data_IF_316468243167
#
_entry.id   IF_316468243167
#
_cell.length_a   1.000
_cell.length_b   1.000
_cell.length_c   1.000
_cell.angle_alpha   90.00
_cell.angle_beta   90.00
_cell.angle_gamma   90.00
#
_symmetry.space_group_name_H-M   'P 1'
#
loop_
_entity.id
_entity.type
_entity.pdbx_description
1 polymer ?
#
# COMPACT_ATOMS: atom_id res chain seq x y z
N UNK A 1 2.61 -1.69 29.88
CA UNK A 1 2.99 -1.03 28.94
C UNK A 1 2.74 -0.99 27.59
N UNK A 2 1.67 -0.77 27.36
CA UNK A 2 1.25 -0.11 25.57
C UNK A 2 2.32 0.30 24.45
N UNK A 3 3.26 -0.40 24.12
CA UNK A 3 3.85 -0.02 23.11
C UNK A 3 2.90 -0.02 22.07
N UNK A 4 3.60 1.99 21.50
CA UNK A 4 2.43 2.11 20.51
C UNK A 4 2.46 0.95 19.07
N UNK A 5 1.46 0.68 18.80
CA UNK A 5 1.24 -0.14 17.22
C UNK A 5 1.79 -0.53 16.24
N UNK A 6 1.72 0.93 15.97
CA UNK A 6 2.76 1.23 14.38
C UNK A 6 4.00 1.99 14.55
N UNK A 7 4.95 0.84 14.46
CA UNK A 7 6.16 1.28 14.81
C UNK A 7 7.18 1.75 13.45
N UNK A 8 7.64 2.59 13.55
CA UNK A 8 8.70 2.62 12.12
C UNK A 8 9.52 1.64 11.56
N UNK A 9 10.22 0.81 12.13
CA UNK A 9 10.89 -0.16 12.70
C UNK A 9 10.51 -1.08 11.92
N UNK A 10 9.24 -1.50 11.82
CA UNK A 10 8.69 -2.68 11.30
C UNK A 10 8.54 -2.56 9.50
N UNK A 11 8.35 -1.53 9.14
CA UNK A 11 8.05 -0.66 7.75
C UNK A 11 9.68 -0.71 7.21
N UNK A 12 10.56 -0.33 8.01
CA UNK A 12 12.11 -0.12 7.81
C UNK A 12 12.32 -1.67 7.33
N UNK A 13 12.22 -2.72 8.63
CA UNK A 13 12.98 -3.85 8.45
C UNK A 13 12.49 -4.80 6.92
N UNK A 14 11.03 -4.53 6.89
CA UNK A 14 10.05 -4.80 5.49
C UNK A 14 10.83 -4.17 3.91
N UNK A 15 11.14 -3.29 3.71
CA UNK A 15 11.57 -2.27 2.75
C UNK A 15 12.94 -2.74 2.96
N UNK A 16 13.60 -2.78 3.77
CA UNK A 16 15.07 -3.35 3.59
C UNK A 16 15.18 -4.65 3.04
N UNK A 17 14.15 -5.37 3.84
CA UNK A 17 14.24 -6.71 3.11
C UNK A 17 13.62 -6.84 1.46
N UNK A 18 13.32 -6.54 0.97
CA UNK A 18 12.35 -6.22 -0.01
C UNK A 18 13.42 -5.84 -1.42
N UNK A 19 14.16 -4.59 -0.32
CA UNK A 19 15.04 -3.70 -1.60
C UNK A 19 16.23 -4.47 -1.80
N UNK A 20 16.61 -5.06 -1.34
CA UNK A 20 17.81 -6.47 -1.20
C UNK A 20 17.74 -7.42 -2.14
N UNK A 21 16.25 -7.43 -2.45
CA UNK A 21 15.71 -8.86 -3.13
C UNK A 21 15.21 -8.76 -4.65
N UNK A 22 14.97 -7.02 -4.55
CA UNK A 22 14.60 -6.78 -5.95
C UNK A 22 15.05 -5.69 -6.94
N UNK A 23 15.40 -6.01 -8.11
CA UNK A 23 16.19 -5.26 -9.18
C UNK A 23 16.73 -4.02 -9.07
N UNK A 24 17.79 -3.55 -8.80
CA UNK A 24 18.31 -1.96 -8.64
C UNK A 24 17.34 -0.80 -9.08
N UNK A 25 17.32 -0.97 -10.26
CA UNK A 25 16.54 -0.28 -11.28
C UNK A 25 14.79 -0.08 -11.23
N UNK A 26 14.84 -0.93 -10.42
CA UNK A 26 13.26 -0.61 -10.27
C UNK A 26 12.97 0.14 -9.23
N UNK A 27 11.54 0.98 -9.56
CA UNK A 27 11.01 1.97 -8.69
C UNK A 27 10.00 1.65 -7.53
N UNK A 28 10.03 1.20 -6.25
CA UNK A 28 8.86 0.61 -5.89
C UNK A 28 8.51 1.77 -5.08
N UNK A 29 6.94 1.55 -4.55
CA UNK A 29 6.07 2.53 -4.25
C UNK A 29 5.51 1.40 -2.66
N UNK A 30 5.95 2.77 -1.32
CA UNK A 30 5.33 2.40 -0.52
C UNK A 30 4.35 2.97 0.02
N UNK A 31 3.58 2.47 0.41
CA UNK A 31 2.01 3.01 0.58
C UNK A 31 2.14 2.47 2.09
N UNK A 32 2.20 3.42 3.06
CA UNK A 32 1.57 3.09 4.89
C UNK A 32 0.58 4.73 5.29
N UNK A 33 0.02 3.96 6.58
CA UNK A 33 -0.14 4.85 7.33
C UNK A 33 0.17 6.11 8.09
N UNK A 34 1.41 6.11 8.29
CA UNK A 34 2.35 6.66 8.85
C UNK A 34 3.64 6.93 7.73
N UNK A 35 3.52 6.71 6.41
CA UNK A 35 4.38 7.03 5.41
C UNK A 35 4.91 8.52 4.92
N UNK A 36 4.62 9.46 5.44
CA UNK A 36 4.96 10.51 5.75
C UNK A 36 5.96 11.32 6.85
N UNK A 37 5.75 10.25 7.58
CA UNK A 37 6.68 10.45 9.26
C UNK A 37 7.48 9.15 8.78
N UNK A 38 7.45 8.63 8.54
CA UNK A 38 8.46 7.43 7.83
C UNK A 38 10.03 8.01 6.89
N UNK A 39 9.02 8.71 5.66
CA UNK A 39 9.93 9.77 4.83
C UNK A 39 10.38 10.43 5.33
N UNK A 40 10.36 11.77 6.90
CA UNK A 40 10.88 12.29 7.37
C UNK A 40 11.74 12.13 7.97
N UNK A 41 11.80 10.40 8.56
CA UNK A 41 12.92 10.08 9.37
C UNK A 41 13.67 9.81 8.41
N UNK A 42 13.67 8.85 7.49
CA UNK A 42 14.94 8.77 6.16
C UNK A 42 15.54 9.63 5.78
N UNK A 43 14.84 11.01 5.97
CA UNK A 43 16.06 12.48 5.56
C UNK A 43 16.65 12.73 6.71
N UNK A 44 15.81 12.73 7.55
CA UNK A 44 16.69 13.40 9.04
C UNK A 44 17.64 12.53 9.53
N UNK A 45 17.52 11.13 9.43
CA UNK A 45 18.55 10.60 9.91
C UNK A 45 19.43 9.56 8.91
N UNK A 46 19.15 10.28 7.40
CA UNK A 46 19.93 9.58 6.41
C UNK A 46 20.22 8.56 6.40
N UNK A 47 18.73 7.52 6.55
CA UNK A 47 18.73 6.49 6.74
C UNK A 47 18.52 5.81 5.19
N UNK A 48 19.06 4.74 4.56
CA UNK A 48 18.63 3.72 3.59
C UNK A 48 18.60 4.58 2.34
N UNK A 49 20.14 5.34 2.21
CA UNK A 49 19.95 6.51 1.19
C UNK A 49 20.20 6.29 0.26
N UNK A 50 21.12 4.91 -0.28
CA UNK A 50 21.05 4.33 -1.61
C UNK A 50 19.73 3.81 -2.25
N UNK A 51 18.64 3.71 -1.47
CA UNK A 51 17.28 3.23 -1.88
C UNK A 51 16.70 4.60 -2.17
N UNK A 52 17.11 5.47 -1.61
CA UNK A 52 15.71 6.67 -1.49
C UNK A 52 15.63 6.99 -3.24
N UNK A 53 15.90 7.08 -3.64
CA UNK A 53 15.68 7.57 -5.40
C UNK A 53 15.23 6.56 -6.23
N UNK A 54 15.10 5.03 -5.24
CA UNK A 54 14.24 4.01 -5.88
C UNK A 54 13.00 3.67 -5.27
N UNK A 55 12.83 4.14 -3.90
CA UNK A 55 11.78 4.28 -3.04
C UNK A 55 10.90 5.83 -3.56
N UNK A 56 9.44 5.26 -3.65
CA UNK A 56 8.00 6.18 -3.46
C UNK A 56 7.91 6.72 -2.23
N UNK A 57 7.66 6.83 -1.63
CA UNK A 57 6.58 6.82 -0.11
C UNK A 57 5.05 7.63 0.00
N UNK A 58 3.99 6.94 0.03
CA UNK A 58 2.95 7.62 0.14
C UNK A 58 2.15 7.48 1.15
N UNK A 59 1.22 7.75 2.01
CA UNK A 59 -0.12 7.48 2.91
C UNK A 59 -1.43 6.79 1.93
N UNK A 60 -1.84 5.84 2.51
CA UNK A 60 -3.18 5.00 1.68
C UNK A 60 -4.09 6.28 1.98
N UNK A 61 -5.17 6.47 0.51
CA UNK A 61 -6.11 7.38 0.63
C UNK A 61 -6.90 7.53 1.47
N UNK A 62 -7.48 6.98 2.61
CA UNK A 62 -8.19 7.12 3.46
C UNK A 62 -7.48 7.77 5.08
N UNK A 63 -6.26 7.40 5.04
CA UNK A 63 -5.17 7.85 5.87
C UNK A 63 -4.84 9.37 5.65
N UNK A 64 -4.57 9.65 4.80
CA UNK A 64 -4.31 10.94 3.95
C UNK A 64 -4.56 11.76 4.41
N UNK A 65 -6.04 11.57 4.52
CA UNK A 65 -6.99 12.78 5.34
C UNK A 65 -7.08 13.15 6.66
N UNK A 66 -6.63 12.17 7.35
CA UNK A 66 -6.43 11.80 9.02
C UNK A 66 -5.41 12.79 9.08
N UNK A 67 -4.36 12.95 8.51
CA UNK A 67 -2.86 13.92 8.70
C UNK A 67 -3.24 14.95 7.83
N UNK A 68 -2.21 15.91 8.71
CA UNK A 68 -2.32 17.15 8.59
C UNK A 68 -2.19 17.59 7.09
N UNK A 69 -2.55 19.05 6.93
CA UNK A 69 -2.76 19.47 5.42
C UNK A 69 -1.31 19.67 4.22
N UNK A 70 -0.26 19.64 4.91
CA UNK A 70 0.35 19.26 3.97
C UNK A 70 0.87 17.78 3.83
N UNK A 71 0.70 16.56 4.39
CA UNK A 71 0.60 15.62 4.38
C UNK A 71 -0.71 15.11 3.02
N UNK A 72 -1.57 15.96 2.95
CA UNK A 72 -2.49 15.66 1.96
C UNK A 72 -2.27 16.32 0.92
N UNK A 73 -1.27 17.40 0.81
CA UNK A 73 -0.44 18.11 -0.48
C UNK A 73 0.39 16.69 -1.19
N UNK A 74 1.42 16.59 -0.20
CA UNK A 74 2.53 16.17 -0.65
C UNK A 74 2.77 14.40 -1.09
N UNK A 75 2.09 13.64 0.14
CA UNK A 75 2.09 12.27 0.04
C UNK A 75 0.69 11.66 -0.76
N UNK A 76 -0.37 12.24 -0.62
CA UNK A 76 -1.40 11.52 -0.97
C UNK A 76 -1.18 10.92 -2.52
N UNK A 77 -1.89 9.77 -2.94
CA UNK A 77 -1.55 8.74 -4.12
C UNK A 77 -2.18 9.61 -5.18
N UNK A 78 -3.68 10.25 -5.34
CA UNK A 78 -3.95 10.94 -5.90
C UNK A 78 -3.27 12.00 -6.65
N UNK A 79 -1.97 12.54 -6.04
CA UNK A 79 -0.94 13.17 -6.56
C UNK A 79 -0.01 13.20 -7.10
N UNK A 80 0.00 11.69 -7.47
CA UNK A 80 1.19 11.52 -7.64
C UNK A 80 1.44 10.41 -9.23
N UNK A 81 1.88 10.40 -10.21
CA UNK A 81 1.06 9.80 -11.39
C UNK A 81 1.78 8.03 -11.18
N UNK A 82 2.38 7.96 -9.97
CA UNK A 82 3.16 6.74 -9.69
C UNK A 82 2.39 5.98 -8.88
N UNK A 83 0.97 6.13 -8.69
CA UNK A 83 0.21 5.34 -7.46
C UNK A 83 -0.69 4.87 -8.26
N UNK A 84 -1.25 5.13 -9.95
CA UNK A 84 -2.68 5.37 -10.41
C UNK A 84 -3.58 5.38 -9.68
N UNK A 85 -4.09 4.46 -9.51
CA UNK A 85 -5.46 4.05 -9.12
C UNK A 85 -5.32 3.28 -7.80
N UNK A 86 -4.17 3.41 -7.06
CA UNK A 86 -4.18 2.45 -6.00
C UNK A 86 -4.55 3.28 -4.58
N UNK A 87 -5.21 2.56 -3.94
CA UNK A 87 -5.68 3.08 -2.52
C UNK A 87 -5.16 2.78 -1.56
N UNK A 88 -4.18 1.93 -1.60
CA UNK A 88 -3.58 1.71 -0.50
C UNK A 88 -4.06 0.07 0.69
N UNK A 89 -4.82 -0.43 0.02
CA UNK A 89 -5.71 -1.06 0.91
C UNK A 89 -5.37 -2.20 0.60
N UNK A 90 -4.16 -3.16 -0.11
CA UNK A 90 -3.84 -4.05 0.15
C UNK A 90 -3.86 -4.69 1.41
N UNK A 91 -3.23 -4.39 2.46
CA UNK A 91 -2.62 -5.17 3.42
C UNK A 91 -3.83 -5.45 4.61
N UNK A 92 -5.29 -4.42 4.34
CA UNK A 92 -6.53 -4.82 4.72
C UNK A 92 -7.23 -5.95 4.47
N UNK A 93 -7.20 -5.63 3.32
CA UNK A 93 -7.67 -6.93 2.29
C UNK A 93 -6.99 -7.91 2.57
N UNK A 94 -5.90 -8.34 2.58
CA UNK A 94 -5.08 -9.70 2.51
C UNK A 94 -5.46 -10.01 4.70
N UNK A 95 -5.43 -9.17 5.45
CA UNK A 95 -5.88 -9.35 6.82
C UNK A 95 -7.41 -9.23 6.71
N UNK A 96 -8.32 -9.26 6.26
CA UNK A 96 -9.34 -9.26 6.30
C UNK A 96 -10.16 -11.11 5.51
N UNK A 97 -8.89 -11.60 5.03
CA UNK A 97 -8.79 -13.00 4.27
C UNK A 97 -8.22 -13.54 5.37
N UNK A 98 -7.43 -13.19 6.14
CA UNK A 98 -6.46 -14.47 6.96
C UNK A 98 -6.86 -13.40 8.70
N UNK A 99 -8.49 -12.56 8.83
CA UNK A 99 -8.69 -12.65 10.14
C UNK A 99 -9.48 -13.67 11.15
N UNK A 100 -10.08 -14.51 9.75
CA UNK A 100 -11.31 -15.94 10.51
C UNK A 100 -10.01 -16.84 11.46
N UNK A 101 -9.10 -16.49 11.00
CA UNK A 101 -7.62 -17.76 11.61
C UNK A 101 -7.05 -17.51 13.08
N UNK A 102 -7.78 -15.97 13.22
CA UNK A 102 -7.20 -15.39 14.39
C UNK A 102 -7.99 -16.44 15.84
N UNK A 103 -9.12 -16.55 15.78
CA UNK A 103 -9.92 -17.56 17.07
C UNK A 103 -9.11 -18.79 17.30
N UNK A 104 -8.91 -19.23 16.06
CA UNK A 104 -7.87 -20.97 16.49
C UNK A 104 -6.86 -20.17 16.48
N UNK A 105 -5.98 -19.61 16.21
CA UNK A 105 -4.41 -19.73 16.24
C UNK A 105 -4.06 -18.90 17.78
N UNK A 106 -4.60 -18.11 18.17
CA UNK A 106 -4.71 -17.80 19.88
C UNK A 106 -4.14 -18.94 20.62
N UNK A 107 -4.70 -20.24 20.42
CA UNK A 107 -4.76 -21.14 20.97
C UNK A 107 -3.47 -22.50 20.88
N UNK A 108 -2.88 -22.19 19.11
CA UNK A 108 -2.27 -23.22 18.29
C UNK A 108 -0.72 -22.17 19.20
N UNK A 109 0.41 -23.60 19.16
CA UNK A 109 1.37 -23.49 19.06
C UNK A 109 2.58 -22.48 18.11
N UNK A 110 3.32 -21.87 18.30
CA UNK A 110 4.59 -21.00 17.06
C UNK A 110 4.24 -21.81 16.13
N UNK A 111 5.22 -22.91 15.70
CA UNK A 111 5.13 -23.75 14.42
C UNK A 111 3.68 -24.01 14.10
N UNK A 112 2.84 -24.40 14.16
CA UNK A 112 1.45 -24.60 13.90
C UNK A 112 0.90 -23.50 13.20
N UNK A 113 1.01 -22.26 14.21
CA UNK A 113 0.52 -20.92 13.88
C UNK A 113 0.78 -20.42 12.51
N UNK A 114 2.42 -20.53 12.31
CA UNK A 114 3.41 -20.14 11.35
C UNK A 114 2.49 -21.14 9.89
N UNK A 115 2.66 -22.48 9.95
CA UNK A 115 2.49 -22.77 9.41
C UNK A 115 0.94 -23.19 8.88
N UNK A 116 0.09 -23.18 9.19
CA UNK A 116 -1.42 -22.57 9.02
C UNK A 116 -1.38 -21.18 8.68
N UNK A 117 -0.87 -20.28 9.18
CA UNK A 117 -1.05 -19.33 7.71
C UNK A 117 0.01 -19.57 6.83
N UNK A 118 0.83 -19.85 6.22
CA UNK A 118 1.50 -20.40 5.21
C UNK A 118 0.41 -20.68 4.25
N UNK A 119 -0.53 -22.26 5.12
CA UNK A 119 -1.12 -22.87 3.94
C UNK A 119 -2.56 -21.58 3.65
N UNK A 120 -2.60 -21.05 4.06
CA UNK A 120 -3.80 -19.99 3.96
C UNK A 120 -3.45 -18.85 3.28
N UNK A 121 -1.80 -18.51 3.04
CA UNK A 121 -1.45 -17.49 2.04
C UNK A 121 -1.39 -18.30 0.92
N UNK A 122 -0.91 -19.20 0.95
CA UNK A 122 -0.64 -19.96 -0.32
C UNK A 122 -1.94 -20.45 -0.79
N UNK A 123 -3.29 -20.62 -0.20
CA UNK A 123 -4.61 -20.83 -0.92
C UNK A 123 -5.11 -19.23 -1.46
N UNK A 124 -5.02 -18.27 -0.90
CA UNK A 124 -5.32 -16.76 -1.28
C UNK A 124 -3.95 -16.55 -2.78
N UNK A 125 -2.85 -17.15 -2.20
CA UNK A 125 -2.34 -16.88 -3.83
C UNK A 125 -2.41 -17.30 -4.67
N UNK A 126 -2.92 -18.51 -4.82
CA UNK A 126 -3.69 -19.51 -6.07
C UNK A 126 -5.24 -18.77 -6.48
N UNK A 127 -6.34 -18.40 -5.17
CA UNK A 127 -7.21 -17.44 -5.63
C UNK A 127 -7.22 -16.85 -6.49
N UNK A 128 -5.65 -15.66 -5.93
CA UNK A 128 -5.71 -14.70 -7.06
C UNK A 128 -4.85 -14.65 -8.08
N UNK A 129 -4.09 -15.46 -7.98
CA UNK A 129 -3.83 -16.38 -9.49
C UNK A 129 -4.57 -16.36 -10.63
N UNK A 130 -5.37 -17.93 -10.20
CA UNK A 130 -6.74 -17.69 -11.04
C UNK A 130 -7.99 -16.34 -11.40
N UNK A 131 -7.63 -15.71 -10.50
CA UNK A 131 -8.71 -14.55 -10.76
C UNK A 131 -8.30 -13.45 -11.14
N UNK A 132 -6.85 -13.09 -11.98
CA UNK A 132 -6.26 -12.36 -12.36
C UNK A 132 -6.60 -11.97 -13.47
N UNK A 133 -6.92 -12.40 -14.87
CA UNK A 133 -7.60 -12.10 -15.57
C UNK A 133 -8.84 -11.22 -15.45
N UNK A 134 -10.06 -11.57 -14.68
CA UNK A 134 -10.80 -10.70 -14.41
C UNK A 134 -10.37 -9.51 -13.32
N UNK A 135 -9.73 -9.86 -12.65
CA UNK A 135 -9.65 -8.05 -11.74
C UNK A 135 -8.69 -7.24 -12.68
N UNK A 136 -7.76 -7.83 -13.81
CA UNK A 136 -7.09 -7.03 -14.19
C UNK A 136 -8.13 -6.22 -15.78
N UNK A 137 -9.20 -6.72 -16.16
CA UNK A 137 -10.28 -6.38 -16.77
C UNK A 137 -10.94 -5.26 -15.89
N UNK A 138 -11.66 -5.45 -14.67
CA UNK A 138 -12.03 -4.69 -13.40
C UNK A 138 -11.36 -3.19 -13.26
N UNK A 139 -9.97 -3.30 -13.24
CA UNK A 139 -9.29 -2.26 -13.36
C UNK A 139 -9.01 -1.10 -14.64
N UNK A 140 -9.26 -2.01 -15.73
CA UNK A 140 -9.39 -1.53 -17.23
C UNK A 140 -10.84 -0.68 -16.85
N UNK A 141 -11.82 -1.31 -17.25
CA UNK A 141 -13.17 -0.59 -16.79
C UNK A 141 -12.94 0.49 -15.84
N UNK A 142 -12.89 0.30 -14.71
CA UNK A 142 -11.96 1.38 -13.73
C UNK A 142 -12.01 2.40 -14.19
N UNK A 143 -10.86 2.21 -14.61
CA UNK A 143 -9.60 3.03 -15.72
C UNK A 143 -10.82 3.95 -16.24
N UNK A 144 -11.40 3.06 -17.25
CA UNK A 144 -12.34 4.08 -18.43
C UNK A 144 -13.46 4.78 -17.82
N UNK A 145 -14.47 4.45 -16.78
CA UNK A 145 -14.85 4.76 -15.89
C UNK A 145 -14.43 6.08 -15.52
N UNK A 146 -13.40 6.37 -14.52
CA UNK A 146 -12.71 7.33 -14.04
C UNK A 146 -12.03 8.40 -15.34
N UNK A 147 -11.81 8.10 -16.37
CA UNK A 147 -11.44 8.77 -17.41
C UNK A 147 -12.64 9.63 -17.95
N UNK A 148 -13.73 8.75 -18.08
CA UNK A 148 -14.92 9.81 -18.76
C UNK A 148 -15.76 10.45 -17.93
N UNK A 149 -15.66 10.18 -16.33
CA UNK A 149 -15.90 11.37 -15.63
C UNK A 149 -15.23 12.89 -15.85
N UNK A 150 -13.76 11.87 -15.85
CA UNK A 150 -13.02 13.22 -15.93
C UNK A 150 -13.28 14.10 -16.76
N UNK A 151 -13.28 14.03 -17.86
CA UNK A 151 -13.59 14.55 -19.22
C UNK A 151 -14.97 15.25 -19.10
N UNK A 152 -15.93 14.40 -18.99
CA UNK A 152 -16.80 15.38 -18.83
C UNK A 152 -17.08 16.66 -17.20
N UNK A 153 -16.09 16.24 -16.43
CA UNK A 153 -16.14 17.26 -15.67
C UNK A 153 -15.35 18.38 -15.88
N UNK A 154 -14.34 18.29 -16.72
CA UNK A 154 -13.41 19.06 -17.58
C UNK A 154 -14.12 20.55 -18.73
N UNK A 155 -14.38 19.21 -19.15
CA UNK A 155 -15.64 20.19 -20.45
C UNK A 155 -17.39 20.98 -19.32
N UNK A 156 -17.50 20.49 -18.21
CA UNK A 156 -18.66 21.71 -17.58
C UNK A 156 -17.92 22.30 -16.87
N UNK A 157 -16.42 22.41 -16.55
CA UNK A 157 -15.25 23.74 -16.06
C UNK A 157 -14.93 24.60 -17.04
N UNK A 158 -14.78 24.34 -18.35
CA UNK A 158 -14.66 25.22 -19.47
C UNK A 158 -15.10 26.73 -19.66
N UNK A 159 -14.92 27.85 -19.80
CA UNK A 159 -15.06 28.91 -19.39
C UNK A 159 -16.20 28.66 -20.59
N UNK A 160 -17.23 29.55 -20.41
CA UNK A 160 -18.64 29.45 -21.41
C UNK A 160 -18.08 30.79 -22.30
N UNK A 161 -17.31 30.73 -23.44
CA UNK A 161 -16.46 32.14 -24.36
C UNK A 161 -17.85 32.80 -24.81
#
# INVERSE_FOLDING_TARGET
MWTAGEKQFYVFALLDTILKHVPSHWRIGALYDIGCQMDQTLKKWRFMLEWLPHLERGVSIFHAYSHQWACQLWYHPRKSELWGLSDGEGCEWFWSELFRLIPGLWVTGYHWCLFILGLQVEHIDEGKRMGMGKWLQGRIDQLQHCLEEAEMKLSDCSPVT
#
